data_IF_232858578607
#
_entry.id   IF_232858578607
#
_cell.length_a   1.000
_cell.length_b   1.000
_cell.length_c   1.000
_cell.angle_alpha   90.00
_cell.angle_beta   90.00
_cell.angle_gamma   90.00
#
_symmetry.space_group_name_H-M   'P 1'
#
loop_
_entity.id
_entity.type
_entity.pdbx_description
1 polymer ?
#
# COMPACT_ATOMS: atom_id res chain seq x y z
N UNK A 1 18.74 -14.57 17.24
CA UNK A 1 18.30 -13.00 18.15
C UNK A 1 17.09 -12.98 17.19
N UNK A 2 15.56 -13.37 17.96
CA UNK A 2 14.28 -13.10 17.34
C UNK A 2 14.03 -11.45 17.60
N UNK A 3 14.28 -10.94 16.13
CA UNK A 3 13.32 -9.52 16.32
C UNK A 3 11.97 -9.38 16.46
N UNK A 4 11.21 -9.31 17.18
CA UNK A 4 9.82 -9.36 17.07
C UNK A 4 9.59 -8.32 16.16
N UNK A 5 8.38 -8.77 15.56
CA UNK A 5 7.95 -7.70 14.64
C UNK A 5 6.93 -6.56 15.11
N UNK A 6 6.95 -5.18 15.04
CA UNK A 6 5.74 -4.65 15.60
C UNK A 6 4.49 -4.88 14.66
N UNK A 7 3.62 -4.92 15.36
CA UNK A 7 2.39 -4.92 14.94
C UNK A 7 1.81 -3.47 14.60
N UNK A 8 0.64 -3.65 13.06
CA UNK A 8 0.36 -2.75 12.58
C UNK A 8 -0.01 -1.49 13.67
N UNK A 9 -0.80 -2.35 14.61
CA UNK A 9 -1.58 -1.42 15.65
C UNK A 9 -0.88 -0.47 16.30
N UNK A 10 0.30 -1.02 16.55
CA UNK A 10 1.37 -0.22 17.52
C UNK A 10 1.72 0.69 16.22
N UNK A 11 1.95 0.56 15.13
CA UNK A 11 2.27 1.55 13.98
C UNK A 11 1.50 2.67 14.26
N UNK A 12 0.28 2.44 13.82
CA UNK A 12 -1.23 3.20 13.96
C UNK A 12 -1.55 4.12 15.03
N UNK A 13 -1.13 3.04 16.44
CA UNK A 13 -1.69 4.39 17.82
C UNK A 13 -0.21 4.99 17.80
N UNK A 14 0.90 5.28 17.57
CA UNK A 14 1.80 6.00 17.51
C UNK A 14 1.46 7.27 16.35
N UNK A 15 1.16 7.15 15.38
CA UNK A 15 0.87 7.35 13.84
C UNK A 15 -0.34 8.88 14.00
N UNK A 16 -1.92 8.04 15.30
CA UNK A 16 -3.10 8.35 15.38
C UNK A 16 -2.75 9.55 16.57
N UNK A 17 -1.72 9.58 17.30
CA UNK A 17 -1.22 10.26 18.40
C UNK A 17 -0.65 11.43 18.00
N UNK A 18 -0.14 11.67 16.99
CA UNK A 18 0.78 12.77 15.98
C UNK A 18 0.22 13.38 15.62
N UNK A 19 -0.79 12.76 14.38
CA UNK A 19 -1.59 13.16 13.16
C UNK A 19 -3.03 14.20 14.01
N UNK A 20 -3.07 14.13 15.47
CA UNK A 20 -4.38 14.95 15.64
C UNK A 20 -3.67 16.77 16.06
N UNK A 21 -2.65 17.35 15.65
CA UNK A 21 -2.36 18.26 16.39
C UNK A 21 -2.35 19.55 14.91
N UNK A 22 -2.09 18.92 14.13
CA UNK A 22 -1.79 19.93 13.11
C UNK A 22 -2.02 19.23 11.59
N UNK A 23 -2.35 19.50 10.72
CA UNK A 23 -2.39 20.03 9.28
C UNK A 23 -3.92 19.60 8.84
N UNK A 24 -4.16 21.33 8.18
CA UNK A 24 -5.20 21.17 7.52
C UNK A 24 -5.35 20.33 5.87
N UNK A 25 -6.05 19.43 5.88
CA UNK A 25 -6.24 18.87 4.39
C UNK A 25 -8.06 19.76 4.08
N UNK A 26 -8.00 20.03 2.65
CA UNK A 26 -8.79 20.81 2.25
C UNK A 26 -10.45 19.57 1.55
N UNK A 27 -11.01 19.92 3.23
CA UNK A 27 -12.54 19.10 2.97
C UNK A 27 -12.99 20.32 1.85
N UNK A 28 -13.24 19.27 0.00
CA UNK A 28 -14.37 19.55 -0.60
C UNK A 28 -13.71 19.39 -2.09
N UNK A 29 -14.23 18.14 -2.50
CA UNK A 29 -14.40 17.98 -3.95
C UNK A 29 -15.87 16.54 -3.85
N UNK A 30 -17.01 17.24 -4.13
CA UNK A 30 -18.50 16.30 -4.28
C UNK A 30 -18.18 15.40 -5.07
N UNK A 31 -18.41 14.14 -5.04
CA UNK A 31 -18.97 13.22 -5.79
C UNK A 31 -20.73 13.51 -6.27
N UNK A 32 -20.35 13.51 -7.67
CA UNK A 32 -21.50 13.45 -8.78
C UNK A 32 -21.03 12.32 -9.56
N UNK A 33 -21.70 11.31 -9.47
CA UNK A 33 -22.19 10.52 -10.70
C UNK A 33 -20.76 9.59 -10.61
N UNK A 34 -20.59 8.43 -10.45
CA UNK A 34 -20.33 7.13 -11.12
C UNK A 34 -20.68 5.95 -11.13
N UNK A 35 -21.04 5.37 -11.65
CA UNK A 35 -22.22 3.73 -12.09
C UNK A 35 -20.95 2.87 -11.40
N UNK A 36 -21.43 2.18 -10.33
CA UNK A 36 -20.61 1.36 -9.24
C UNK A 36 -20.44 0.47 -10.36
N UNK A 37 -19.73 -0.18 -10.75
CA UNK A 37 -18.34 -1.53 -11.31
C UNK A 37 -18.83 -2.42 -9.92
N UNK A 38 -18.96 -3.52 -9.83
CA UNK A 38 -18.47 -4.22 -9.01
C UNK A 38 -17.28 -4.74 -8.47
N UNK A 39 -16.98 -4.91 -7.43
CA UNK A 39 -15.43 -5.25 -6.99
C UNK A 39 -15.14 -6.36 -7.59
N UNK A 40 -13.70 -6.26 -8.80
CA UNK A 40 -13.64 -7.80 -9.49
C UNK A 40 -13.88 -7.57 -10.85
N UNK A 41 -14.82 -6.80 -11.27
CA UNK A 41 -14.93 -6.57 -12.61
C UNK A 41 -13.41 -6.00 -13.13
N UNK A 42 -12.94 -6.54 -13.80
CA UNK A 42 -11.74 -5.74 -15.01
C UNK A 42 -12.30 -5.23 -16.76
N UNK A 43 -12.20 -4.15 -16.43
CA UNK A 43 -12.55 -3.87 -18.14
C UNK A 43 -11.25 -4.22 -18.97
N UNK A 44 -12.07 -4.92 -20.12
CA UNK A 44 -10.87 -4.74 -21.19
C UNK A 44 -9.88 -3.52 -21.90
N UNK A 45 -10.55 -2.51 -21.12
CA UNK A 45 -9.33 -1.11 -21.46
C UNK A 45 -9.20 -1.14 -20.13
N UNK A 46 -9.28 -1.29 -18.95
CA UNK A 46 -8.21 -1.72 -18.20
C UNK A 46 -7.09 -2.52 -17.98
N UNK A 47 -7.28 -4.20 -18.74
CA UNK A 47 -6.47 -4.27 -19.25
C UNK A 47 -5.11 -4.23 -19.53
N UNK A 48 -5.24 -3.51 -20.96
CA UNK A 48 -3.86 -3.34 -21.58
C UNK A 48 -3.27 -1.70 -20.41
N UNK A 49 -3.99 -0.93 -20.58
CA UNK A 49 -3.70 0.50 -19.32
C UNK A 49 -2.73 0.07 -17.89
N UNK A 50 -3.10 -1.19 -17.19
CA UNK A 50 -2.47 -1.98 -16.54
C UNK A 50 -1.43 -2.78 -16.84
N UNK A 51 -1.70 -3.44 -17.70
CA UNK A 51 -0.27 -3.79 -18.33
C UNK A 51 1.10 -2.84 -19.22
N UNK A 52 0.34 -1.61 -19.41
CA UNK A 52 1.22 -1.20 -19.64
C UNK A 52 1.77 0.20 -18.51
N UNK A 53 0.91 0.07 -17.31
CA UNK A 53 1.47 0.61 -16.31
C UNK A 53 2.61 -0.09 -15.72
N UNK A 54 2.62 -1.39 -15.62
CA UNK A 54 3.05 -2.52 -15.11
C UNK A 54 4.20 -3.12 -15.73
N UNK A 55 4.70 -2.48 -16.96
CA UNK A 55 5.70 -2.90 -17.63
C UNK A 55 7.09 -1.74 -16.70
N UNK A 56 6.58 -1.04 -16.49
CA UNK A 56 7.54 -0.14 -15.72
C UNK A 56 8.25 -0.53 -14.02
N UNK A 57 7.25 -1.75 -13.33
CA UNK A 57 7.24 -2.06 -12.35
C UNK A 57 7.73 -3.41 -12.03
N UNK A 58 8.35 -4.01 -11.39
CA UNK A 58 8.81 -5.64 -10.44
C UNK A 58 8.38 -5.22 -9.24
N UNK A 59 6.81 -5.84 -9.14
CA UNK A 59 6.24 -5.94 -7.91
C UNK A 59 7.24 -6.55 -6.65
N UNK A 60 7.93 -7.51 -7.43
CA UNK A 60 9.28 -8.55 -6.17
C UNK A 60 10.54 -7.97 -6.26
N UNK A 61 10.68 -6.37 -6.93
CA UNK A 61 12.02 -5.66 -7.18
C UNK A 61 11.59 -4.31 -6.76
N UNK A 62 11.15 -4.00 -6.37
CA UNK A 62 10.46 -2.61 -6.54
C UNK A 62 11.01 -1.99 -5.01
N UNK A 63 11.13 -0.61 -5.01
CA UNK A 63 10.81 0.12 -3.78
C UNK A 63 10.23 0.93 -2.92
N UNK A 64 10.55 1.50 -1.80
CA UNK A 64 9.16 2.25 -1.31
C UNK A 64 9.00 3.01 -2.41
N UNK A 65 9.70 4.20 -2.61
CA UNK A 65 8.82 5.16 -3.85
C UNK A 65 8.68 4.88 -5.21
N UNK A 66 9.20 3.49 -5.84
CA UNK A 66 8.52 3.47 -7.00
C UNK A 66 6.74 2.76 -6.26
N UNK A 67 6.38 1.85 -5.20
CA UNK A 67 5.27 1.25 -5.04
C UNK A 67 4.33 2.33 -4.54
N UNK A 68 4.62 3.39 -4.10
CA UNK A 68 3.80 4.93 -4.53
C UNK A 68 3.26 5.36 -6.03
N UNK A 69 4.43 5.40 -6.70
CA UNK A 69 4.53 5.79 -7.88
C UNK A 69 3.51 5.15 -8.41
N UNK A 70 3.78 3.58 -8.74
CA UNK A 70 2.93 2.69 -9.50
C UNK A 70 1.35 2.79 -8.56
N UNK A 71 1.11 2.68 -7.27
CA UNK A 71 -0.25 2.66 -6.85
C UNK A 71 -0.58 4.69 -7.28
N UNK A 72 -0.16 5.15 -7.58
CA UNK A 72 -0.68 6.19 -8.05
C UNK A 72 -1.21 6.28 -9.33
N UNK A 73 -0.61 5.93 -10.06
CA UNK A 73 -0.73 5.63 -11.79
C UNK A 73 -1.52 4.76 -11.67
N UNK A 74 -1.93 3.54 -10.84
CA UNK A 74 -3.12 2.80 -11.22
C UNK A 74 -4.06 3.63 -10.91
N UNK A 75 -4.09 4.21 -9.73
CA UNK A 75 -5.42 4.95 -9.13
C UNK A 75 -6.00 6.20 -10.00
N UNK A 76 -5.23 6.48 -10.96
CA UNK A 76 -5.23 8.14 -12.03
C UNK A 76 -6.19 7.19 -13.24
N UNK A 77 -5.69 6.26 -13.22
CA UNK A 77 -5.98 5.43 -14.32
C UNK A 77 -7.30 4.17 -14.14
N UNK A 78 -7.81 4.43 -12.72
CA UNK A 78 -8.88 4.12 -12.53
C UNK A 78 -8.48 2.52 -12.45
N UNK A 79 -7.74 2.24 -12.31
CA UNK A 79 -7.95 0.25 -12.20
C UNK A 79 -7.92 -0.33 -10.33
N UNK A 80 -7.40 0.74 -9.92
CA UNK A 80 -7.37 0.62 -8.31
C UNK A 80 -8.19 1.79 -7.83
N UNK A 81 -9.10 1.15 -6.86
CA UNK A 81 -9.59 2.29 -5.78
C UNK A 81 -9.01 3.36 -5.03
N UNK A 82 -9.61 4.39 -4.39
CA UNK A 82 -8.64 5.08 -3.62
C UNK A 82 -8.43 4.80 -2.14
N UNK A 83 -9.40 3.64 -1.80
CA UNK A 83 -9.08 2.70 -0.66
C UNK A 83 -7.79 1.90 -1.00
N UNK A 84 -7.64 1.50 -1.96
CA UNK A 84 -6.64 0.19 -2.53
C UNK A 84 -5.02 1.19 -2.54
N UNK A 85 -5.38 2.12 -3.37
CA UNK A 85 -4.29 3.54 -3.01
C UNK A 85 -3.63 3.87 -1.96
N UNK A 86 -4.62 4.04 -0.87
CA UNK A 86 -4.11 4.35 0.20
C UNK A 86 -3.41 3.61 1.10
N UNK A 87 -3.82 2.45 0.74
CA UNK A 87 -3.08 0.71 1.40
C UNK A 87 -1.67 0.61 0.54
N UNK A 88 -1.84 0.96 -0.77
CA UNK A 88 -0.40 0.47 -1.29
C UNK A 88 0.31 1.77 -0.95
N UNK A 89 -0.28 3.02 -1.60
CA UNK A 89 0.72 4.23 -1.80
C UNK A 89 1.72 4.65 0.14
N UNK A 90 1.06 4.11 1.39
CA UNK A 90 1.29 4.22 2.16
C UNK A 90 2.68 3.41 2.66
N UNK A 91 4.20 4.53 2.55
CA UNK A 91 5.25 4.11 2.82
C UNK A 91 5.90 4.85 4.08
N UNK A 92 5.76 4.11 5.14
CA UNK A 92 7.01 5.08 5.84
C UNK A 92 7.93 5.78 6.02
N UNK A 93 8.67 5.08 4.92
CA UNK A 93 10.20 5.82 4.77
C UNK A 93 10.25 6.92 3.98
N UNK A 94 9.14 6.89 3.26
CA UNK A 94 8.89 8.78 2.52
C UNK A 94 8.07 9.37 3.41
N UNK A 95 8.00 9.28 4.69
CA UNK A 95 7.49 10.22 5.37
C UNK A 95 8.88 11.16 6.16
N UNK A 96 8.78 12.80 6.07
CA UNK A 96 9.68 13.65 6.79
C UNK A 96 9.96 13.30 7.72
N UNK A 97 9.62 12.87 8.80
CA UNK A 97 9.51 12.55 10.42
C UNK A 97 10.36 11.18 10.49
N UNK A 98 10.39 10.07 9.70
CA UNK A 98 10.51 8.86 9.93
C UNK A 98 12.08 8.82 10.74
N UNK A 99 12.60 10.11 10.15
CA UNK A 99 14.42 10.04 10.67
C UNK A 99 14.13 10.46 12.40
N UNK A 100 13.30 11.33 11.97
CA UNK A 100 13.23 11.70 13.55
C UNK A 100 12.68 11.10 14.34
N UNK A 101 11.39 10.37 14.15
CA UNK A 101 11.12 9.11 15.03
C UNK A 101 11.67 7.67 14.87
N UNK A 102 11.63 7.19 14.42
CA UNK A 102 12.36 5.87 13.58
C UNK A 102 13.52 6.02 13.99
N UNK A 103 14.58 6.63 13.43
CA UNK A 103 15.93 6.70 13.61
C UNK A 103 16.38 6.19 15.06
N UNK A 104 16.31 7.75 15.77
CA UNK A 104 15.77 8.03 17.11
C UNK A 104 15.88 7.26 17.91
N UNK A 105 14.60 6.53 17.78
CA UNK A 105 14.20 5.07 18.18
C UNK A 105 15.10 3.85 18.55
N UNK A 106 15.10 3.48 17.11
CA UNK A 106 15.74 1.98 16.78
C UNK A 106 16.41 2.02 15.87
N UNK A 107 17.62 3.47 16.04
CA UNK A 107 18.68 3.48 14.93
C UNK A 107 18.70 2.70 13.27
N UNK A 108 17.43 2.93 12.81
CA UNK A 108 17.10 2.08 11.69
C UNK A 108 17.10 3.67 11.10
N UNK A 109 17.55 3.77 10.02
CA UNK A 109 17.28 4.67 8.90
C UNK A 109 15.72 4.99 8.21
N UNK A 110 15.97 5.51 6.98
CA UNK A 110 14.79 5.84 6.17
C UNK A 110 15.51 4.91 5.02
N UNK A 111 14.77 4.36 4.23
CA UNK A 111 15.33 3.17 3.30
C UNK A 111 13.87 3.39 1.88
N UNK A 112 14.18 4.98 1.69
CA UNK A 112 13.11 4.97 0.22
C UNK A 112 13.43 4.42 -0.91
N UNK A 113 14.32 4.37 -1.42
CA UNK A 113 15.16 3.58 -2.89
C UNK A 113 15.18 1.95 -2.50
N UNK A 114 15.52 0.91 -1.52
CA UNK A 114 15.76 -0.23 -1.48
C UNK A 114 14.47 -0.79 -1.79
N UNK A 115 15.05 -1.74 -2.60
CA UNK A 115 14.33 -2.89 -3.58
C UNK A 115 13.48 -3.87 -2.27
N UNK A 116 12.23 -4.20 -2.75
CA UNK A 116 11.50 -5.31 -1.89
C UNK A 116 10.63 -5.70 -2.86
N UNK A 117 10.03 -7.06 -2.30
CA UNK A 117 9.61 -8.03 -2.42
C UNK A 117 7.87 -7.40 -1.95
N UNK A 118 7.26 -7.06 -2.65
CA UNK A 118 6.32 -6.90 -1.80
C UNK A 118 5.06 -7.74 -1.58
N UNK A 119 4.91 -9.05 -3.05
CA UNK A 119 4.07 -9.79 -2.42
C UNK A 119 4.57 -10.62 -1.76
N UNK A 120 5.88 -10.90 -0.90
CA UNK A 120 5.96 -11.50 0.32
C UNK A 120 6.13 -10.36 1.76
N UNK A 121 5.88 -8.98 1.49
CA UNK A 121 5.53 -8.59 2.68
C UNK A 121 4.03 -8.86 2.92
N UNK A 122 3.39 -8.26 1.64
CA UNK A 122 1.64 -8.60 1.95
C UNK A 122 1.31 -9.89 3.05
N UNK A 123 2.13 -10.74 2.10
CA UNK A 123 1.61 -12.45 2.46
C UNK A 123 1.89 -12.57 3.69
N UNK A 124 3.16 -12.03 4.25
CA UNK A 124 3.49 -11.96 5.73
C UNK A 124 3.23 -11.50 6.71
N UNK A 125 1.91 -10.15 6.19
CA UNK A 125 1.31 -9.53 7.00
C UNK A 125 0.07 -10.54 6.95
N UNK A 126 -0.62 -10.85 6.20
CA UNK A 126 -1.79 -11.95 6.22
C UNK A 126 -1.74 -12.93 7.05
N UNK A 127 -0.40 -13.71 6.68
CA UNK A 127 0.14 -15.01 7.93
C UNK A 127 0.01 -14.25 9.31
N UNK A 128 0.55 -12.73 9.49
CA UNK A 128 0.56 -12.35 10.99
C UNK A 128 -0.73 -11.88 11.57
N UNK A 129 -1.49 -11.78 10.54
CA UNK A 129 -3.04 -11.13 11.16
C UNK A 129 -4.32 -12.13 11.49
N UNK A 130 -3.61 -13.61 10.41
CA UNK A 130 -4.24 -14.54 10.65
C UNK A 130 -3.67 -15.61 11.74
N UNK A 131 -3.21 -15.50 12.19
CA UNK A 131 -2.00 -15.79 13.63
C UNK A 131 -2.78 -15.10 15.06
N UNK A 132 -2.55 -14.02 14.56
CA UNK A 132 -3.37 -12.99 16.02
C UNK A 132 -5.21 -12.99 15.70
N UNK A 133 -5.32 -13.38 14.66
CA UNK A 133 -7.32 -13.49 15.25
C UNK A 133 -7.31 -12.12 14.38
N UNK A 134 -6.55 -11.56 13.70
CA UNK A 134 -7.34 -10.18 13.58
C UNK A 134 -8.02 -9.90 12.06
N UNK A 135 -9.08 -10.44 12.38
CA UNK A 135 -9.83 -10.66 11.11
C UNK A 135 -10.10 -9.28 10.13
N UNK A 136 -10.43 -8.71 10.96
CA UNK A 136 -10.38 -6.92 9.62
C UNK A 136 -9.35 -6.89 8.87
N UNK A 137 -8.04 -6.77 9.63
CA UNK A 137 -6.57 -6.66 9.02
C UNK A 137 -6.78 -8.01 8.26
N UNK A 138 -6.51 -9.02 8.25
CA UNK A 138 -6.13 -9.99 7.40
C UNK A 138 -7.47 -9.42 6.02
N UNK A 139 -8.20 -9.60 6.31
CA UNK A 139 -9.24 -9.14 4.98
C UNK A 139 -8.74 -8.25 4.36
N UNK A 140 -8.12 -7.09 4.48
CA UNK A 140 -7.21 -5.85 4.17
C UNK A 140 -6.33 -6.49 3.28
N UNK A 141 -5.15 -7.23 4.47
CA UNK A 141 -4.20 -7.61 4.14
C UNK A 141 -4.36 -8.23 2.28
N UNK A 142 -5.01 -9.13 2.40
CA UNK A 142 -5.48 -10.38 2.03
C UNK A 142 -6.21 -9.83 0.53
N UNK A 143 -6.92 -8.61 1.09
CA UNK A 143 -7.30 -7.66 -0.78
C UNK A 143 -5.86 -7.32 -1.44
N UNK A 144 -4.45 -6.48 -0.60
CA UNK A 144 -3.62 -6.16 -1.31
C UNK A 144 -2.98 -7.15 -2.14
N UNK A 145 -2.66 -8.13 -1.08
CA UNK A 145 -1.72 -9.41 -1.82
C UNK A 145 -2.94 -9.80 -2.96
N UNK A 146 -3.89 -9.81 -3.48
CA UNK A 146 -4.85 -10.00 -4.67
C UNK A 146 -4.52 -9.25 -5.42
N UNK A 147 -4.75 -7.74 -5.47
CA UNK A 147 -4.40 -6.78 -5.92
C UNK A 147 -2.99 -7.34 -6.79
N UNK A 148 -1.88 -7.34 -6.03
CA UNK A 148 -0.40 -7.61 -6.43
C UNK A 148 -0.40 -8.19 -7.30
N UNK A 149 -0.89 -9.77 -6.83
CA UNK A 149 -0.53 -10.83 -7.43
C UNK A 149 -1.31 -10.89 -9.32
N UNK A 150 -3.11 -9.82 -8.84
CA UNK A 150 -3.16 -9.91 -10.41
C UNK A 150 -2.80 -8.79 -11.46
N UNK A 151 -1.92 -8.04 -10.67
CA UNK A 151 -0.99 -7.29 -11.75
C UNK A 151 0.24 -8.38 -11.88
N UNK A 152 0.79 -9.50 -11.31
CA UNK A 152 2.28 -9.86 -12.16
C UNK A 152 1.14 -10.62 -12.98
N UNK A 153 0.04 -11.47 -13.02
CA UNK A 153 -0.16 -12.02 -13.99
C UNK A 153 -0.56 -11.16 -15.28
N UNK A 154 -1.25 -9.95 -15.07
CA UNK A 154 -1.62 -8.86 -16.18
C UNK A 154 -0.22 -8.58 -17.18
N UNK A 155 1.02 -8.13 -15.92
CA UNK A 155 1.90 -8.42 -16.83
C UNK A 155 2.76 -9.05 -17.69
N UNK A 156 2.19 -10.24 -17.58
CA UNK A 156 2.62 -11.77 -18.19
C UNK A 156 2.01 -12.04 -19.00
N UNK A 157 0.88 -11.82 -19.57
CA UNK A 157 -0.54 -11.71 -20.42
C UNK A 157 0.57 -10.78 -21.94
#
# INVERSE_FOLDING_TARGET
MQIQGFTQSQIQTYTHQTLSKDTGFPSGASESGKKTSLPGTLHIKNVYTAKKIMSDYDIEQMSPREMTQMSQALHIAGIISQQDYQMLSFQPELHQDYNRAILAEKGIEAKPDEQRNYIEIWKNKVNTYENEGAIRDTFHASQMLNILENLTVIKSL
#
